data_IF_878154746090
#
_entry.id   IF_878154746090
#
_cell.length_a   1.000
_cell.length_b   1.000
_cell.length_c   1.000
_cell.angle_alpha   90.00
_cell.angle_beta   90.00
_cell.angle_gamma   90.00
#
_symmetry.space_group_name_H-M   'P 1'
#
loop_
_entity.id
_entity.type
_entity.pdbx_description
1 polymer ?
#
# COMPACT_ATOMS: atom_id res chain seq x y z
N UNK A 1 -6.27 -20.62 -0.74
CA UNK A 1 -6.25 -19.65 -0.96
C UNK A 1 -5.82 -18.57 -0.41
N UNK A 2 -5.52 -18.47 1.26
CA UNK A 2 -4.70 -17.29 1.64
C UNK A 2 -3.20 -17.40 1.61
N UNK A 3 -2.48 -18.85 1.82
CA UNK A 3 -1.29 -19.04 1.17
C UNK A 3 -0.84 -18.25 -0.06
N UNK A 4 -1.88 -18.11 -1.16
CA UNK A 4 -1.40 -17.31 -2.29
C UNK A 4 -1.80 -15.93 -2.14
N UNK A 5 -2.89 -15.50 -1.21
CA UNK A 5 -2.82 -14.07 -0.97
C UNK A 5 -1.39 -13.16 -0.53
N UNK A 6 -1.04 -14.35 0.65
CA UNK A 6 0.09 -13.94 1.43
C UNK A 6 1.67 -13.87 0.62
N UNK A 7 1.29 -14.80 -0.49
CA UNK A 7 2.55 -15.04 -1.24
C UNK A 7 2.91 -13.30 -2.53
N UNK A 8 1.62 -13.15 -2.65
CA UNK A 8 1.46 -11.93 -3.77
C UNK A 8 1.38 -10.62 -2.87
N UNK A 9 0.80 -10.58 -1.49
CA UNK A 9 1.45 -9.62 -0.57
C UNK A 9 2.98 -9.42 -0.54
N UNK A 10 3.73 -10.35 -0.46
CA UNK A 10 4.99 -10.21 -0.14
C UNK A 10 5.78 -9.96 -1.08
N UNK A 11 5.55 -10.46 -2.33
CA UNK A 11 5.93 -10.44 -4.10
C UNK A 11 5.90 -8.62 -4.10
N UNK A 12 4.77 -8.25 -3.75
CA UNK A 12 3.88 -7.38 -4.39
C UNK A 12 4.94 -6.09 -3.14
N UNK A 13 5.45 -6.33 -2.05
CA UNK A 13 6.31 -5.37 -0.97
C UNK A 13 7.79 -5.35 -1.72
N UNK A 14 8.06 -6.07 -2.67
CA UNK A 14 9.22 -6.21 -2.99
C UNK A 14 9.23 -5.30 -4.89
N UNK A 15 8.07 -5.18 -5.19
CA UNK A 15 8.28 -4.14 -6.17
C UNK A 15 8.73 -2.74 -5.79
N UNK A 16 9.47 -1.76 -6.65
CA UNK A 16 9.40 -0.25 -6.59
C UNK A 16 8.37 0.18 -6.45
N UNK A 17 8.10 0.89 -5.60
CA UNK A 17 7.51 1.79 -5.02
C UNK A 17 6.26 2.64 -6.23
N UNK A 18 6.79 2.77 -7.32
CA UNK A 18 6.24 3.28 -8.35
C UNK A 18 5.03 2.11 -8.82
N UNK A 19 5.74 1.00 -9.25
CA UNK A 19 5.35 0.21 -10.14
C UNK A 19 4.29 -0.71 -8.83
N UNK A 20 4.39 -0.57 -7.77
CA UNK A 20 3.34 -1.47 -6.69
C UNK A 20 2.45 -0.29 -6.81
N UNK A 21 2.01 1.13 -6.60
CA UNK A 21 1.35 2.48 -6.66
C UNK A 21 0.14 2.09 -8.02
N UNK A 22 1.17 1.77 -9.34
CA UNK A 22 0.41 1.84 -10.38
C UNK A 22 -0.32 0.50 -10.44
N UNK A 23 0.29 -0.74 -9.76
CA UNK A 23 -0.30 -1.62 -9.91
C UNK A 23 -1.67 -2.35 -9.37
N UNK A 24 -1.76 -1.01 -7.91
CA UNK A 24 -2.80 -0.91 -7.21
C UNK A 24 -3.82 -0.40 -7.48
N UNK A 25 -3.77 0.63 -7.73
CA UNK A 25 -4.58 1.60 -8.30
C UNK A 25 -5.32 1.06 -9.62
N UNK A 26 -4.33 0.63 -10.70
CA UNK A 26 -5.19 -0.49 -12.01
C UNK A 26 -5.68 -1.84 -11.82
N UNK A 27 -5.43 -2.63 -10.40
CA UNK A 27 -6.11 -3.25 -9.71
C UNK A 27 -7.70 -2.77 -8.84
N UNK A 28 -7.58 -1.96 -8.45
CA UNK A 28 -8.66 -1.20 -7.67
C UNK A 28 -9.71 -1.00 -8.50
N UNK A 29 -9.35 -0.22 -10.13
CA UNK A 29 -10.04 -0.01 -10.92
C UNK A 29 -10.42 -1.24 -11.61
N UNK A 30 -10.33 -2.00 -11.78
CA UNK A 30 -10.73 -3.37 -12.09
C UNK A 30 -11.48 -4.13 -11.29
N UNK A 31 -11.19 -4.09 -10.42
CA UNK A 31 -12.40 -4.51 -9.36
C UNK A 31 -13.40 -3.90 -9.18
N UNK A 32 -13.69 -2.94 -9.47
CA UNK A 32 -15.02 -1.86 -8.95
C UNK A 32 -15.52 -2.03 -10.16
N UNK A 33 -14.95 -2.17 -11.28
CA UNK A 33 -15.37 -2.80 -12.66
C UNK A 33 -16.07 -3.88 -12.96
N UNK A 34 -15.51 -5.00 -12.07
CA UNK A 34 -15.98 -5.92 -12.07
C UNK A 34 -17.02 -6.43 -11.04
N UNK A 35 -17.46 -5.58 -10.00
CA UNK A 35 -18.42 -5.52 -9.00
C UNK A 35 -19.68 -5.15 -9.90
N UNK A 36 -19.46 -4.15 -10.34
CA UNK A 36 -20.79 -3.68 -11.42
C UNK A 36 -21.02 -4.73 -12.84
N UNK A 37 -20.42 -5.89 -12.76
CA UNK A 37 -20.71 -6.72 -13.84
C UNK A 37 -22.17 -6.99 -14.50
N UNK A 38 -22.90 -6.73 -13.26
CA UNK A 38 -24.65 -6.68 -13.68
C UNK A 38 -25.09 -5.96 -14.76
N UNK A 39 -24.47 -4.57 -14.50
CA UNK A 39 -24.75 -3.53 -15.52
C UNK A 39 -23.76 -3.81 -16.95
N UNK A 40 -22.57 -3.48 -16.61
CA UNK A 40 -21.13 -3.48 -18.09
C UNK A 40 -21.23 -4.59 -18.30
N UNK A 41 -20.91 -5.95 -18.04
CA UNK A 41 -21.19 -7.08 -18.28
C UNK A 41 -19.70 -7.55 -18.23
N UNK A 42 -18.40 -6.75 -17.68
CA UNK A 42 -17.13 -7.31 -17.56
C UNK A 42 -17.42 -7.84 -16.45
N UNK A 43 -17.21 -9.27 -16.38
CA UNK A 43 -16.78 -9.74 -15.05
C UNK A 43 -15.16 -9.75 -15.12
N UNK A 44 -14.61 -10.23 -13.66
CA UNK A 44 -12.62 -10.39 -13.42
C UNK A 44 -12.63 -11.31 -14.40
N UNK A 45 -13.04 -12.08 -14.87
CA UNK A 45 -12.52 -13.68 -15.80
C UNK A 45 -12.48 -12.55 -17.44
N UNK A 46 -13.29 -11.53 -17.85
CA UNK A 46 -12.97 -11.29 -19.23
C UNK A 46 -12.10 -9.88 -18.85
N UNK A 47 -12.31 -9.19 -18.10
CA UNK A 47 -10.85 -8.02 -17.75
C UNK A 47 -9.98 -8.74 -17.31
N UNK A 48 -9.66 -10.36 -17.01
CA UNK A 48 -8.02 -10.64 -16.79
C UNK A 48 -7.96 -11.34 -18.50
N UNK A 49 -8.64 -11.55 -18.88
CA UNK A 49 -8.36 -11.98 -20.77
C UNK A 49 -8.01 -10.73 -21.39
N UNK A 50 -8.20 -9.49 -21.56
CA UNK A 50 -8.01 -8.42 -21.83
C UNK A 50 -6.91 -7.38 -21.39
N UNK A 51 -6.88 -7.50 -20.19
CA UNK A 51 -5.22 -6.77 -19.23
C UNK A 51 -4.51 -7.80 -19.04
N UNK A 52 -4.48 -9.38 -18.76
CA UNK A 52 -3.46 -10.34 -18.66
C UNK A 52 -2.01 -9.88 -19.86
N UNK A 53 -2.15 -9.73 -21.19
CA UNK A 53 -1.13 -9.18 -21.83
C UNK A 53 -0.28 -8.01 -21.24
N UNK A 54 -0.88 -7.42 -20.71
CA UNK A 54 -0.84 -6.09 -20.20
C UNK A 54 0.28 -6.06 -18.48
N UNK A 55 -0.01 -7.26 -18.11
CA UNK A 55 0.19 -6.82 -16.68
C UNK A 55 1.33 -7.87 -16.63
N UNK A 56 1.18 -9.01 -17.29
CA UNK A 56 1.90 -10.32 -16.71
C UNK A 56 2.71 -11.30 -17.61
N UNK A 57 2.39 -10.46 -18.98
CA UNK A 57 3.13 -10.86 -19.85
C UNK A 57 4.51 -11.01 -20.10
N UNK A 58 5.18 -12.75 -20.36
CA UNK A 58 6.74 -12.19 -19.81
C UNK A 58 7.43 -11.75 -21.76
N UNK A 59 7.98 -10.80 -21.80
CA UNK A 59 8.66 -10.35 -22.85
C UNK A 59 9.55 -10.79 -24.33
N UNK A 60 9.89 -12.14 -23.20
CA UNK A 60 10.78 -12.97 -24.17
C UNK A 60 10.41 -14.13 -24.33
N UNK A 61 9.25 -14.69 -24.31
CA UNK A 61 8.69 -16.17 -24.47
C UNK A 61 8.12 -16.48 -26.16
N UNK A 62 8.51 -17.19 -26.19
CA UNK A 62 8.18 -17.92 -28.02
C UNK A 62 6.56 -18.26 -27.95
N UNK A 63 5.78 -17.64 -28.88
CA UNK A 63 4.58 -17.64 -28.90
C UNK A 63 3.99 -19.15 -28.91
N UNK A 64 4.94 -20.13 -28.94
CA UNK A 64 4.23 -21.43 -28.93
C UNK A 64 4.58 -22.09 -27.68
N UNK A 65 4.91 -21.78 -26.47
CA UNK A 65 4.80 -21.94 -24.97
C UNK A 65 4.04 -21.09 -24.58
N UNK A 66 3.16 -20.09 -25.14
CA UNK A 66 1.96 -19.31 -24.62
C UNK A 66 0.75 -19.41 -24.50
N UNK A 67 0.17 -20.74 -25.62
CA UNK A 67 -0.90 -20.84 -26.42
C UNK A 67 -1.80 -21.85 -24.75
N UNK A 68 -0.77 -22.59 -24.48
CA UNK A 68 -1.53 -23.25 -22.96
C UNK A 68 -1.04 -22.49 -21.89
N UNK A 69 -0.60 -21.81 -21.71
CA UNK A 69 0.03 -20.80 -20.51
C UNK A 69 -0.97 -19.39 -20.32
N UNK A 70 -1.48 -19.39 -21.37
CA UNK A 70 -2.56 -17.38 -21.34
C UNK A 70 -3.57 -17.80 -20.25
N UNK A 71 -4.62 -19.36 -20.64
CA UNK A 71 -5.56 -19.34 -19.42
C UNK A 71 -5.76 -19.31 -18.25
N UNK A 72 -3.73 -20.17 -17.70
CA UNK A 72 -3.28 -19.86 -16.20
C UNK A 72 -2.94 -18.48 -16.54
N UNK A 73 -2.49 -17.40 -17.19
CA UNK A 73 -2.12 -15.81 -16.89
C UNK A 73 -3.28 -15.49 -16.62
N UNK A 74 -4.25 -15.68 -17.50
CA UNK A 74 -5.47 -14.96 -17.04
C UNK A 74 -6.49 -15.47 -15.97
N UNK A 75 -6.23 -16.38 -15.62
CA UNK A 75 -6.89 -16.82 -14.13
C UNK A 75 -6.12 -15.95 -13.28
N UNK A 76 -4.49 -16.31 -12.84
CA UNK A 76 -4.03 -15.56 -12.21
C UNK A 76 -4.81 -13.88 -12.21
N UNK A 77 -4.23 -13.43 -12.74
CA UNK A 77 -5.17 -11.79 -13.21
C UNK A 77 -6.20 -11.88 -12.75
N UNK A 78 -7.23 -12.86 -13.13
CA UNK A 78 -8.14 -12.55 -12.33
C UNK A 78 -8.21 -12.77 -10.93
N UNK A 79 -7.55 -13.83 -10.26
CA UNK A 79 -7.20 -14.00 -8.92
C UNK A 79 -7.08 -12.49 -7.73
N UNK A 80 -6.32 -11.79 -9.34
CA UNK A 80 -5.58 -10.88 -8.73
C UNK A 80 -6.90 -9.33 -8.69
N UNK A 81 -7.38 -9.46 -9.26
CA UNK A 81 -8.52 -8.06 -9.52
C UNK A 81 -9.72 -8.88 -8.64
N UNK A 82 -9.91 -10.02 -8.18
CA UNK A 82 -11.03 -10.31 -7.29
C UNK A 82 -10.17 -10.11 -5.87
N UNK A 83 -9.24 -10.08 -5.72
CA UNK A 83 -8.62 -10.09 -4.22
C UNK A 83 -7.65 -8.74 -3.97
N UNK A 84 -7.90 -7.24 -4.98
CA UNK A 84 -6.84 -6.38 -5.02
C UNK A 84 -6.92 -5.99 -3.38
N UNK A 85 -8.03 -5.97 -2.79
CA UNK A 85 -8.67 -4.97 -1.53
C UNK A 85 -7.78 -5.58 -0.29
N UNK A 86 -7.22 -7.07 -0.59
CA UNK A 86 -6.58 -7.52 0.43
C UNK A 86 -5.17 -7.60 -0.11
N UNK A 87 -4.71 -7.27 -1.23
CA UNK A 87 -3.19 -8.18 -1.73
C UNK A 87 -1.91 -6.90 -1.47
N UNK A 88 -2.48 -5.48 -1.47
CA UNK A 88 -1.19 -4.16 -0.71
C UNK A 88 -1.52 -4.04 0.61
N UNK A 89 -2.09 -4.52 1.61
CA UNK A 89 -1.40 -4.85 2.51
C UNK A 89 -0.63 -6.01 2.82
N UNK A 90 0.49 -5.47 4.04
CA UNK A 90 1.27 -6.47 4.38
C UNK A 90 0.46 -7.44 5.55
N UNK A 91 1.15 -8.39 5.00
CA UNK A 91 0.74 -9.62 6.45
C UNK A 91 0.73 -9.32 7.74
N UNK A 92 0.06 -9.96 8.57
CA UNK A 92 -0.04 -9.86 9.35
C UNK A 92 1.28 -9.95 10.66
N UNK A 93 1.78 -10.65 10.44
CA UNK A 93 3.32 -11.31 11.21
C UNK A 93 4.67 -9.91 10.93
N UNK A 94 4.23 -9.56 9.66
CA UNK A 94 5.45 -8.21 9.28
C UNK A 94 4.66 -6.98 9.95
N UNK A 95 3.70 -6.68 10.09
CA UNK A 95 3.06 -5.76 10.13
C UNK A 95 3.43 -6.03 11.97
N UNK A 96 2.90 -6.99 12.69
CA UNK A 96 3.63 -6.96 14.13
C UNK A 96 5.01 -7.00 14.41
N UNK A 97 5.90 -7.51 13.79
CA UNK A 97 7.08 -7.49 14.05
C UNK A 97 7.80 -6.21 13.67
N UNK A 98 7.07 -5.28 12.38
CA UNK A 98 7.39 -4.08 12.19
C UNK A 98 7.22 -3.15 12.99
N UNK A 99 5.66 -3.62 14.45
CA UNK A 99 5.36 -3.01 15.27
C UNK A 99 6.23 -3.18 16.11
N UNK A 100 6.59 -3.86 16.57
CA UNK A 100 7.43 -4.19 17.97
C UNK A 100 9.09 -3.77 17.71
N UNK A 101 9.51 -4.16 16.91
CA UNK A 101 11.02 -3.02 16.64
C UNK A 101 10.49 -1.45 16.14
N UNK A 102 9.73 -0.97 15.96
CA UNK A 102 9.69 0.73 15.63
C UNK A 102 8.84 1.36 16.78
N UNK A 103 7.91 0.57 17.61
CA UNK A 103 7.83 1.06 18.53
C UNK A 103 8.28 0.72 20.11
N UNK A 104 8.84 0.12 19.90
CA UNK A 104 10.05 0.06 20.90
C UNK A 104 11.35 0.90 21.05
N UNK A 105 11.73 1.55 20.30
CA UNK A 105 12.49 2.59 19.59
C UNK A 105 12.16 4.23 19.92
N UNK A 106 11.34 4.21 20.58
CA UNK A 106 11.33 5.64 21.45
C UNK A 106 12.10 5.78 22.62
N UNK A 107 13.35 5.74 22.46
CA UNK A 107 14.30 5.73 23.52
C UNK A 107 15.65 6.82 22.28
N UNK A 108 15.01 7.35 21.27
CA UNK A 108 15.20 8.63 21.18
C UNK A 108 14.68 9.59 21.98
N UNK A 109 14.64 10.26 22.63
CA UNK A 109 14.85 11.52 23.57
C UNK A 109 15.44 11.89 22.52
N UNK A 110 15.08 13.14 21.68
CA UNK A 110 15.77 14.49 21.35
C UNK A 110 16.27 15.54 22.20
N UNK A 111 17.28 15.30 22.61
CA UNK A 111 17.87 15.96 24.07
C UNK A 111 17.70 17.58 23.59
N UNK A 112 17.09 17.63 22.21
CA UNK A 112 17.57 19.63 21.75
C UNK A 112 16.22 20.40 21.91
N UNK A 113 15.24 19.77 22.56
CA UNK A 113 14.17 20.77 22.60
C UNK A 113 14.24 20.90 24.35
N UNK A 114 14.89 21.19 25.22
CA UNK A 114 14.96 21.34 26.51
C UNK A 114 15.60 22.74 26.35
N UNK A 115 15.62 23.83 25.66
CA UNK A 115 16.40 25.32 26.12
C UNK A 115 15.62 26.13 24.95
N UNK A 116 14.32 26.41 24.84
CA UNK A 116 13.47 27.29 24.50
C UNK A 116 12.49 27.92 25.67
N UNK A 117 12.75 27.69 26.93
CA UNK A 117 11.62 28.41 27.66
C UNK A 117 11.95 28.50 28.77
N UNK A 118 13.42 29.74 29.26
CA UNK A 118 13.63 29.94 30.42
C UNK A 118 14.10 31.47 29.77
N UNK A 119 13.52 32.51 29.52
CA UNK A 119 13.94 33.70 29.24
C UNK A 119 12.77 34.94 28.76
N UNK A 120 11.74 34.51 29.84
CA UNK A 120 10.73 35.62 30.40
C UNK A 120 10.61 35.50 31.68
N UNK A 121 11.22 35.82 32.63
CA UNK A 121 10.55 36.68 33.67
C UNK A 121 11.37 37.91 34.43
N UNK A 122 10.97 39.23 33.83
CA UNK A 122 11.35 40.38 34.60
C UNK A 122 9.91 41.43 33.51
N UNK A 123 8.89 42.02 34.70
CA UNK A 123 7.33 42.62 34.24
C UNK A 123 6.02 42.03 35.21
N UNK A 124 7.04 42.54 36.66
CA UNK A 124 5.93 43.16 37.66
C UNK A 124 6.56 43.77 39.06
N UNK A 125 6.08 45.05 38.81
CA UNK A 125 6.65 45.71 39.51
C UNK A 125 5.35 47.06 39.85
N UNK A 126 4.67 46.78 40.79
CA UNK A 126 3.37 47.84 41.06
C UNK A 126 2.83 49.17 40.94
N UNK A 127 1.83 49.51 41.45
CA UNK A 127 1.89 51.27 41.02
C UNK A 127 1.90 51.33 42.96
N UNK A 128 2.18 52.89 42.91
CA UNK A 128 2.42 53.86 44.05
C UNK A 128 2.14 55.31 43.79
N UNK A 129 1.37 55.89 44.73
CA UNK A 129 0.39 57.11 44.26
C UNK A 129 1.93 58.26 44.85
N UNK A 130 1.03 59.80 44.64
CA UNK A 130 1.00 60.60 45.25
C UNK A 130 2.05 61.21 45.94
N UNK A 131 2.09 62.48 45.49
CA UNK A 131 2.56 63.88 45.65
C UNK A 131 3.29 64.35 46.82
N UNK A 132 4.56 65.32 45.87
CA UNK A 132 4.62 66.60 46.70
C UNK A 132 4.86 67.61 45.93
#
# INVERSE_FOLDING_TARGET
KERQIEAFQLLFMLLPPPNRSLLKLLLDLLYHTARNQQTNKMSAINLAKMFAPHIIWPKNVMASHLQGNMEKLSNGVAFLIRHSQKLFKAPAYIQEHARFFYTGSQTLQSRDDMSLSSGIRAGSVAPSSSSS
#
